data_IF_871189588042
#
_entry.id   IF_871189588042
#
_cell.length_a   1.000
_cell.length_b   1.000
_cell.length_c   1.000
_cell.angle_alpha   90.00
_cell.angle_beta   90.00
_cell.angle_gamma   90.00
#
_symmetry.space_group_name_H-M   'P 1'
#
loop_
_entity.id
_entity.type
_entity.pdbx_description
1 polymer ?
#
# COMPACT_ATOMS: atom_id res chain seq x y z
N UNK A 1 -11.44 -14.34 -11.73
CA UNK A 1 -11.20 -14.12 -10.52
C UNK A 1 -11.04 -12.24 -10.52
N UNK A 2 -11.42 -12.32 -9.17
CA UNK A 2 -11.47 -11.08 -8.37
C UNK A 2 -10.53 -10.36 -8.06
N UNK A 3 -9.95 -9.41 -9.18
CA UNK A 3 -8.69 -8.64 -8.86
C UNK A 3 -8.82 -7.67 -8.02
N UNK A 4 -8.17 -7.44 -6.29
CA UNK A 4 -8.30 -6.73 -5.41
C UNK A 4 -6.64 -6.04 -5.20
N UNK A 5 -7.12 -5.43 -4.86
CA UNK A 5 -5.79 -4.03 -4.05
C UNK A 5 -6.56 -3.47 -2.69
N UNK A 6 -5.70 -3.04 -1.64
CA UNK A 6 -6.02 -2.19 -0.29
C UNK A 6 -4.58 -1.85 -0.09
N UNK A 7 -4.90 -0.58 -0.55
CA UNK A 7 -3.84 0.41 -0.16
C UNK A 7 -4.24 1.31 1.68
N UNK A 8 -2.71 1.08 2.14
CA UNK A 8 -3.06 1.64 3.70
C UNK A 8 -2.41 3.25 3.58
N UNK A 9 -3.10 3.75 3.96
CA UNK A 9 -2.37 4.71 4.81
C UNK A 9 -1.33 4.92 5.59
N UNK A 10 -1.29 3.99 6.63
CA UNK A 10 -0.32 3.67 7.61
C UNK A 10 -0.64 2.31 8.46
N UNK A 11 0.47 1.48 8.99
CA UNK A 11 0.04 0.39 9.94
C UNK A 11 0.04 -1.30 9.30
N UNK A 12 -0.69 -2.05 9.51
CA UNK A 12 -0.64 -2.95 8.51
C UNK A 12 0.35 -4.18 9.77
N UNK A 13 0.87 -5.15 9.05
CA UNK A 13 1.57 -6.63 9.42
C UNK A 13 2.67 -6.41 10.08
N UNK A 14 3.70 -5.35 9.85
CA UNK A 14 5.23 -5.31 9.75
C UNK A 14 5.35 -4.15 11.01
N UNK A 15 4.72 -3.48 11.70
CA UNK A 15 4.68 -3.28 12.80
C UNK A 15 5.17 -4.07 14.04
N UNK A 16 5.64 -3.24 14.87
CA UNK A 16 6.22 -4.01 16.01
C UNK A 16 4.65 -4.84 17.05
N UNK A 17 3.70 -3.83 17.18
CA UNK A 17 2.32 -4.25 17.71
C UNK A 17 1.09 -3.86 16.66
N UNK A 18 0.63 -4.53 15.47
CA UNK A 18 0.18 -4.57 14.38
C UNK A 18 -1.29 -4.37 14.99
N UNK A 19 -2.45 -3.29 14.67
CA UNK A 19 -3.80 -3.56 14.89
C UNK A 19 -4.29 -4.89 13.86
N UNK A 20 -4.69 -5.91 14.60
CA UNK A 20 -4.75 -6.99 13.80
C UNK A 20 -5.72 -6.82 12.59
N UNK A 21 -6.73 -6.11 12.58
CA UNK A 21 -8.21 -5.37 12.45
C UNK A 21 -7.75 -5.12 10.71
N UNK A 22 -6.93 -4.99 10.66
CA UNK A 22 -6.84 -4.51 8.80
C UNK A 22 -5.88 -5.78 8.16
N UNK A 23 -5.16 -6.45 9.11
CA UNK A 23 -4.45 -7.52 8.63
C UNK A 23 -5.41 -8.59 8.55
N UNK A 24 -6.47 -9.02 9.53
CA UNK A 24 -7.67 -10.25 9.18
C UNK A 24 -8.22 -9.70 7.99
N UNK A 25 -8.38 -8.47 7.82
CA UNK A 25 -9.73 -7.92 6.64
C UNK A 25 -8.76 -8.05 5.44
N UNK A 26 -7.45 -7.88 5.02
CA UNK A 26 -6.57 -7.92 4.18
C UNK A 26 -6.55 -9.53 3.87
N UNK A 27 -6.51 -10.47 5.22
CA UNK A 27 -6.52 -11.87 4.94
C UNK A 27 -7.66 -12.56 4.53
N UNK A 28 -8.89 -12.32 4.89
CA UNK A 28 -10.41 -12.53 4.19
C UNK A 28 -10.69 -12.49 2.93
N UNK A 29 -9.87 -11.18 2.20
CA UNK A 29 -10.07 -11.18 1.37
C UNK A 29 -9.68 -12.24 -0.25
N UNK A 30 -8.69 -13.58 0.37
CA UNK A 30 -8.37 -14.52 -0.16
C UNK A 30 -9.52 -15.54 -0.24
N UNK A 31 -10.42 -15.46 0.72
CA UNK A 31 -11.19 -16.43 0.85
C UNK A 31 -10.62 -17.56 1.43
N UNK A 32 -9.79 -17.80 1.77
CA UNK A 32 -8.90 -19.17 2.17
C UNK A 32 -9.50 -18.70 3.75
N UNK A 33 -8.64 -20.06 4.53
CA UNK A 33 -9.05 -20.04 6.02
C UNK A 33 -7.41 -20.03 5.83
N UNK A 34 -6.49 -20.37 5.77
CA UNK A 34 -4.92 -20.57 5.77
C UNK A 34 -4.17 -19.91 4.26
N UNK A 35 -4.22 -18.42 4.24
CA UNK A 35 -3.77 -18.02 3.29
C UNK A 35 -1.79 -17.92 3.20
N UNK A 36 -1.45 -18.20 2.02
CA UNK A 36 -0.01 -17.88 1.68
C UNK A 36 0.08 -16.41 1.87
N UNK A 37 0.74 -16.30 2.42
CA UNK A 37 1.01 -14.38 2.38
C UNK A 37 2.50 -14.13 2.07
N UNK A 38 2.62 -13.18 1.06
CA UNK A 38 4.49 -13.22 0.81
C UNK A 38 4.43 -11.59 1.31
N UNK A 39 5.41 -11.50 1.88
CA UNK A 39 6.28 -10.05 2.31
C UNK A 39 7.03 -9.33 1.30
N UNK A 40 6.86 -8.22 0.93
CA UNK A 40 7.68 -7.48 0.13
C UNK A 40 8.48 -6.41 1.13
N UNK A 41 9.49 -6.44 1.88
CA UNK A 41 9.96 -5.49 2.48
C UNK A 41 10.80 -4.15 1.69
N UNK A 42 11.24 -4.32 0.51
CA UNK A 42 11.86 -3.89 -0.55
C UNK A 42 12.26 -1.73 0.03
N UNK A 43 10.58 -1.71 0.29
CA UNK A 43 10.90 -0.13 0.95
C UNK A 43 11.63 0.14 2.22
N UNK A 44 11.57 -0.81 2.86
CA UNK A 44 12.99 -0.63 4.55
C UNK A 44 13.83 -1.10 3.96
N UNK A 45 14.33 -1.30 2.95
CA UNK A 45 15.72 -2.54 2.68
C UNK A 45 16.02 -3.31 3.60
N UNK A 46 14.63 -4.20 3.71
CA UNK A 46 14.61 -5.34 3.73
C UNK A 46 14.95 -5.30 5.47
N UNK A 47 14.54 -4.34 5.78
CA UNK A 47 14.71 -4.76 7.42
C UNK A 47 13.88 -5.77 8.25
N UNK A 48 15.37 -6.48 9.01
CA UNK A 48 15.08 -7.83 9.84
C UNK A 48 13.74 -7.74 10.77
N UNK A 49 13.60 -6.57 11.70
CA UNK A 49 12.65 -6.21 12.64
C UNK A 49 11.06 -6.22 11.83
N UNK A 50 10.97 -5.40 10.98
CA UNK A 50 9.85 -5.18 10.01
C UNK A 50 9.29 -6.86 9.53
N UNK A 51 10.54 -7.63 9.16
CA UNK A 51 10.63 -9.24 8.66
C UNK A 51 9.65 -9.78 9.77
N UNK A 52 10.64 -10.24 10.96
CA UNK A 52 10.36 -10.93 12.08
C UNK A 52 8.85 -10.24 12.99
N UNK A 53 8.71 -8.64 12.76
CA UNK A 53 7.18 -8.45 12.89
C UNK A 53 5.91 -8.90 11.92
N UNK A 54 6.32 -8.89 10.75
CA UNK A 54 5.30 -9.74 9.69
C UNK A 54 4.93 -11.05 9.86
N UNK A 55 5.91 -12.00 10.29
CA UNK A 55 5.92 -13.18 10.38
C UNK A 55 5.16 -13.59 11.34
N UNK A 56 5.43 -13.20 12.47
CA UNK A 56 4.65 -13.19 14.05
C UNK A 56 3.22 -12.75 13.94
N UNK A 57 2.63 -11.45 13.02
CA UNK A 57 1.73 -11.05 13.00
C UNK A 57 0.83 -11.80 11.66
N UNK A 58 1.85 -12.47 10.71
CA UNK A 58 0.83 -13.66 10.29
C UNK A 58 0.55 -15.09 10.58
N UNK A 59 1.40 -15.06 11.23
CA UNK A 59 1.57 -16.49 11.73
C UNK A 59 0.10 -16.44 13.27
N UNK A 60 -0.04 -15.29 14.00
CA UNK A 60 -1.05 -15.26 15.00
C UNK A 60 -2.17 -15.13 14.39
N UNK A 61 -2.21 -15.41 13.08
CA UNK A 61 -3.80 -14.61 12.09
C UNK A 61 -4.28 -16.12 11.48
N UNK A 62 -3.15 -16.78 11.99
CA UNK A 62 -3.78 -18.66 10.75
C UNK A 62 -2.94 -18.78 9.53
N UNK A 63 -2.30 -17.24 9.08
CA UNK A 63 -1.52 -17.16 7.62
C UNK A 63 -0.26 -18.28 7.60
N UNK A 64 0.14 -18.73 6.59
CA UNK A 64 1.26 -18.95 6.06
C UNK A 64 1.92 -17.96 5.57
N UNK A 65 3.40 -17.30 6.45
CA UNK A 65 4.29 -16.29 5.47
C UNK A 65 5.23 -16.73 5.13
N UNK A 66 6.09 -16.14 4.14
CA UNK A 66 7.26 -15.86 3.37
C UNK A 66 7.40 -14.19 3.28
N UNK A 67 8.59 -14.44 2.84
CA UNK A 67 9.23 -12.84 2.56
C UNK A 67 9.71 -13.19 0.98
N UNK A 68 9.78 -12.07 0.16
CA UNK A 68 10.80 -11.70 -0.68
C UNK A 68 11.95 -10.88 -0.59
N UNK A 69 13.04 -11.14 -0.57
CA UNK A 69 14.55 -10.04 -0.71
C UNK A 69 14.24 -9.61 -2.12
N UNK A 70 14.95 -8.78 -2.02
CA UNK A 70 15.69 -8.09 -3.55
C UNK A 70 16.79 -8.06 -3.06
N UNK A 71 17.39 -7.23 -2.03
CA UNK A 71 18.90 -7.36 -1.69
C UNK A 71 19.28 -8.43 -1.67
N UNK A 72 18.88 -9.90 -1.47
CA UNK A 72 19.38 -11.20 -1.40
C UNK A 72 19.43 -11.39 -2.70
N UNK A 73 20.26 -12.50 -3.56
CA UNK A 73 19.72 -13.45 -4.83
C UNK A 73 18.07 -13.89 -4.31
N UNK A 74 17.56 -13.70 -5.16
CA UNK A 74 16.07 -14.75 -5.43
C UNK A 74 16.52 -16.36 -5.20
N UNK A 75 16.53 -17.19 -4.67
CA UNK A 75 16.85 -18.89 -5.06
C UNK A 75 15.62 -19.34 -5.98
N UNK A 76 15.08 -18.91 -6.26
CA UNK A 76 14.21 -19.39 -7.49
C UNK A 76 13.40 -18.43 -8.35
N UNK A 77 13.06 -18.32 -9.70
CA UNK A 77 12.46 -17.21 -10.17
C UNK A 77 11.08 -16.39 -9.66
N UNK A 78 11.45 -15.26 -10.41
CA UNK A 78 10.20 -14.68 -9.51
C UNK A 78 8.55 -14.97 -9.36
N UNK A 79 8.44 -15.18 -10.87
CA UNK A 79 7.06 -15.36 -10.97
C UNK A 79 6.22 -16.65 -10.84
N UNK A 80 7.03 -18.02 -10.34
CA UNK A 80 6.58 -18.92 -10.11
C UNK A 80 6.69 -18.95 -8.21
N UNK A 81 7.69 -17.89 -7.84
CA UNK A 81 7.67 -17.60 -6.34
C UNK A 81 6.56 -17.04 -5.84
N UNK A 82 5.85 -15.84 -6.78
CA UNK A 82 5.13 -15.13 -6.60
C UNK A 82 3.37 -15.20 -6.74
N UNK A 83 3.13 -16.31 -7.52
CA UNK A 83 2.18 -17.11 -7.21
C UNK A 83 1.48 -17.75 -6.89
N UNK A 84 2.67 -18.53 -5.77
CA UNK A 84 2.20 -19.71 -5.32
C UNK A 84 0.99 -18.87 -3.59
N UNK A 85 1.15 -17.79 -4.09
CA UNK A 85 0.79 -17.10 -2.37
C UNK A 85 -0.33 -16.20 -3.06
N UNK A 86 -1.47 -16.06 -1.85
CA UNK A 86 -2.89 -16.12 -2.21
C UNK A 86 -3.10 -14.74 -1.81
N UNK A 87 -1.93 -13.98 -1.05
CA UNK A 87 -2.07 -12.37 -0.85
C UNK A 87 -0.61 -12.21 -0.55
N UNK A 88 -0.36 -10.78 -1.15
CA UNK A 88 1.49 -9.88 -1.31
C UNK A 88 0.63 -8.58 0.14
N UNK A 89 1.75 -8.41 0.88
CA UNK A 89 1.87 -7.26 1.66
C UNK A 89 3.15 -6.75 1.20
N UNK A 90 3.24 -5.40 1.31
CA UNK A 90 4.29 -4.52 0.52
C UNK A 90 4.53 -3.63 1.75
N UNK A 91 5.64 -3.24 2.35
CA UNK A 91 5.91 -2.20 3.65
C UNK A 91 6.16 -0.83 3.41
N UNK A 92 5.99 -0.32 4.54
CA UNK A 92 6.67 0.88 4.49
C UNK A 92 8.16 1.31 3.80
N UNK A 93 8.87 2.58 3.73
CA UNK A 93 9.88 2.97 4.14
C UNK A 93 10.11 4.12 2.42
N UNK A 94 11.35 3.90 1.86
CA UNK A 94 11.52 4.42 0.40
C UNK A 94 10.94 3.79 -0.29
N UNK A 95 9.68 4.53 -1.00
CA UNK A 95 9.03 4.35 -2.25
C UNK A 95 9.72 4.73 -3.38
N UNK A 96 10.77 5.22 -3.80
CA UNK A 96 11.56 5.23 -5.02
C UNK A 96 12.66 4.26 -4.50
N UNK A 97 12.96 4.02 -3.87
CA UNK A 97 14.07 2.71 -3.80
C UNK A 97 13.26 1.38 -4.24
N UNK A 98 11.94 1.26 -3.66
CA UNK A 98 10.90 0.11 -3.99
C UNK A 98 10.77 -0.05 -5.84
N UNK A 99 9.87 1.26 -5.96
CA UNK A 99 9.73 1.46 -7.23
C UNK A 99 11.70 0.97 -8.19
N UNK A 100 12.33 1.71 -8.12
CA UNK A 100 13.55 1.37 -8.75
C UNK A 100 14.10 -0.04 -8.85
N UNK A 101 14.27 -0.75 -7.96
CA UNK A 101 14.12 -1.92 -7.39
C UNK A 101 13.86 -2.99 -8.48
N UNK A 102 11.88 -2.79 -8.03
CA UNK A 102 10.94 -3.77 -8.78
C UNK A 102 11.33 -3.27 -10.29
N UNK A 103 11.54 -2.53 -10.76
CA UNK A 103 11.65 -2.35 -12.02
C UNK A 103 12.88 -3.09 -13.00
N UNK A 104 13.92 -2.85 -12.08
CA UNK A 104 15.38 -3.04 -12.44
C UNK A 104 15.35 -4.88 -12.65
N UNK A 105 14.64 -5.46 -11.70
CA UNK A 105 14.12 -7.15 -11.17
C UNK A 105 12.96 -7.53 -12.57
N UNK A 106 12.45 -6.79 -12.70
CA UNK A 106 10.92 -7.08 -13.54
C UNK A 106 9.77 -7.37 -12.63
N UNK A 107 9.83 -7.00 -11.66
CA UNK A 107 9.01 -7.64 -10.15
C UNK A 107 7.84 -6.64 -10.33
N UNK A 108 7.51 -5.72 -10.65
CA UNK A 108 6.33 -5.13 -11.05
C UNK A 108 5.53 -5.69 -12.04
N UNK A 109 6.13 -6.39 -13.06
CA UNK A 109 5.72 -7.10 -14.06
C UNK A 109 5.00 -8.23 -13.97
N UNK A 110 5.78 -8.80 -13.07
CA UNK A 110 5.38 -10.75 -12.40
C UNK A 110 4.24 -9.97 -11.01
N UNK A 111 4.36 -8.77 -10.31
CA UNK A 111 3.09 -8.55 -9.38
C UNK A 111 2.03 -8.20 -10.21
N UNK A 112 1.91 -7.36 -11.17
CA UNK A 112 0.65 -7.37 -12.21
C UNK A 112 0.10 -8.76 -12.48
N UNK A 113 1.04 -10.13 -13.31
CA UNK A 113 0.44 -11.22 -14.04
C UNK A 113 -0.05 -11.78 -12.29
N UNK A 114 0.55 -11.65 -11.12
CA UNK A 114 -0.25 -11.74 -9.79
C UNK A 114 -1.43 -11.51 -9.56
N UNK A 115 -1.38 -10.24 -9.60
CA UNK A 115 -2.73 -9.36 -9.30
C UNK A 115 -3.68 -9.67 -10.74
N UNK A 116 -3.81 -9.72 -12.15
CA UNK A 116 -4.41 -10.55 -13.02
C UNK A 116 -5.17 -11.63 -12.53
N UNK A 117 -4.34 -12.59 -12.15
CA UNK A 117 -4.86 -14.07 -11.23
C UNK A 117 -5.91 -14.02 -10.65
N UNK A 118 -5.72 -12.91 -9.18
CA UNK A 118 -6.40 -12.53 -8.42
C UNK A 118 -5.87 -12.64 -7.44
N UNK A 119 -4.63 -12.51 -6.75
CA UNK A 119 -3.85 -12.45 -5.73
C UNK A 119 -4.00 -11.24 -5.32
N UNK A 120 -4.45 -11.14 -4.05
CA UNK A 120 -4.95 -10.33 -3.30
C UNK A 120 -3.22 -8.90 -3.05
N UNK A 121 -3.30 -7.95 -3.90
CA UNK A 121 -2.51 -7.23 -3.35
C UNK A 121 -2.39 -5.77 -2.20
N UNK A 122 -1.92 -6.10 -1.43
CA UNK A 122 -1.82 -4.72 0.04
C UNK A 122 -0.43 -4.29 0.34
N UNK A 123 -0.64 -2.83 0.79
CA UNK A 123 0.35 -1.95 1.49
C UNK A 123 -0.01 -0.76 1.87
N UNK A 124 1.06 -1.13 2.95
CA UNK A 124 1.26 0.58 3.80
C UNK A 124 2.49 1.70 3.55
N UNK A 125 2.25 2.81 3.22
CA UNK A 125 2.80 3.55 3.09
C UNK A 125 3.18 3.72 1.56
N UNK A 126 4.49 3.89 2.00
CA UNK A 126 5.41 3.13 0.24
C UNK A 126 4.54 2.39 -0.49
N UNK A 127 4.45 0.98 0.34
CA UNK A 127 3.70 0.11 -0.04
C UNK A 127 2.05 0.56 -0.76
N UNK A 128 1.77 1.16 -0.02
CA UNK A 128 0.13 1.88 -0.77
C UNK A 128 0.17 2.86 -1.72
N UNK A 129 1.28 3.29 -1.59
CA UNK A 129 1.11 4.32 -2.47
C UNK A 129 1.75 3.85 -4.15
N UNK A 130 2.54 2.77 -4.28
CA UNK A 130 2.88 2.65 -4.99
C UNK A 130 1.85 1.64 -6.46
N UNK A 131 0.87 1.49 -5.60
CA UNK A 131 -0.06 1.17 -6.73
C UNK A 131 -0.79 2.30 -7.42
N UNK A 132 -0.51 3.61 -6.86
CA UNK A 132 -0.80 4.66 -7.75
C UNK A 132 0.01 5.02 -8.96
N UNK A 133 -1.18 6.11 -10.02
CA UNK A 133 -0.33 6.84 -11.00
C UNK A 133 0.65 7.87 -10.69
N UNK A 134 1.03 8.31 -9.35
CA UNK A 134 1.50 8.90 -8.42
C UNK A 134 1.23 9.42 -6.71
N UNK A 135 1.83 10.10 -6.70
CA UNK A 135 1.24 10.51 -5.04
C UNK A 135 2.63 11.13 -4.21
N UNK A 136 2.51 11.60 -2.93
CA UNK A 136 3.32 12.33 -2.40
C UNK A 136 4.31 11.45 -1.74
N UNK A 137 5.84 12.05 -1.91
CA UNK A 137 6.82 10.99 -1.22
C UNK A 137 7.68 11.75 0.05
N UNK A 138 8.22 11.00 0.99
CA UNK A 138 9.40 11.66 1.69
C UNK A 138 10.71 11.38 1.06
N UNK A 139 10.57 10.34 -0.09
CA UNK A 139 12.05 9.42 -0.29
C UNK A 139 13.26 10.43 -0.56
N UNK A 140 13.07 11.76 -0.33
CA UNK A 140 13.95 12.62 -0.62
C UNK A 140 14.56 13.45 0.62
N UNK A 141 15.71 13.25 1.08
CA UNK A 141 15.89 14.19 2.64
C UNK A 141 15.33 15.62 2.68
N UNK A 142 14.39 15.78 3.91
CA UNK A 142 13.63 17.00 4.01
C UNK A 142 12.72 17.21 3.39
N UNK A 143 12.30 16.50 2.10
CA UNK A 143 11.60 17.18 1.43
C UNK A 143 10.04 16.01 0.91
N UNK A 144 8.71 16.60 1.02
CA UNK A 144 8.04 16.04 0.71
C UNK A 144 7.21 16.71 -0.98
N UNK A 145 7.46 15.85 -1.60
CA UNK A 145 7.35 16.18 -3.37
C UNK A 145 6.19 14.93 -3.90
N UNK A 146 6.35 14.95 -5.37
CA UNK A 146 5.45 14.39 -6.19
C UNK A 146 6.26 13.34 -6.60
N UNK A 147 6.23 12.05 -6.42
CA UNK A 147 6.34 10.74 -7.45
C UNK A 147 5.64 9.95 -8.19
N UNK A 148 6.00 9.93 -9.55
CA UNK A 148 5.51 8.66 -10.53
C UNK A 148 5.34 7.46 -9.98
N UNK A 149 4.55 6.44 -10.08
CA UNK A 149 4.56 5.12 -9.26
C UNK A 149 3.88 3.88 -10.27
N UNK A 150 3.46 2.74 -10.07
CA UNK A 150 3.17 1.90 -11.05
C UNK A 150 2.06 1.99 -11.87
N UNK A 151 1.06 2.86 -11.78
CA UNK A 151 0.12 3.55 -12.41
C UNK A 151 -0.90 2.47 -12.57
N UNK A 152 -1.18 1.43 -11.65
CA UNK A 152 -2.57 0.24 -11.52
C UNK A 152 -3.62 0.74 -10.89
N UNK A 153 -3.37 1.98 -10.14
CA UNK A 153 -4.63 2.57 -9.63
C UNK A 153 -4.60 4.20 -9.94
N UNK A 154 -5.71 4.71 -10.83
CA UNK A 154 -5.84 6.13 -11.17
C UNK A 154 -5.89 7.29 -10.47
N UNK A 155 -5.14 8.28 -10.51
CA UNK A 155 -4.62 9.27 -10.05
C UNK A 155 -3.84 9.36 -8.99
N UNK A 156 -3.90 9.91 -7.14
CA UNK A 156 -2.63 10.16 -6.91
C UNK A 156 -2.50 9.44 -5.65
N UNK A 157 -1.94 9.30 -4.40
CA UNK A 157 -2.29 8.81 -2.93
C UNK A 157 -1.57 9.32 -2.34
N UNK A 158 -1.75 9.99 -1.30
CA UNK A 158 -1.13 10.65 0.10
C UNK A 158 -1.42 9.55 1.71
N UNK A 159 -0.18 8.66 1.90
CA UNK A 159 -0.52 7.98 3.09
C UNK A 159 -0.40 8.84 4.97
N UNK A 160 -0.36 8.75 5.72
CA UNK A 160 -0.03 9.24 6.85
C UNK A 160 -0.71 10.58 7.10
N UNK A 161 -1.99 11.12 6.54
CA UNK A 161 -2.39 12.10 6.16
C UNK A 161 -3.28 12.81 7.33
N UNK A 162 -3.44 12.15 8.73
CA UNK A 162 -3.40 12.87 9.99
C UNK A 162 -1.88 12.80 10.61
N UNK A 163 -0.82 12.07 10.42
CA UNK A 163 0.01 11.71 11.21
C UNK A 163 1.53 12.28 11.20
N UNK A 164 1.61 12.70 9.87
CA UNK A 164 2.65 13.65 9.13
C UNK A 164 1.99 15.01 8.56
N UNK A 165 2.48 16.31 9.58
CA UNK A 165 1.63 17.12 9.09
C UNK A 165 1.92 18.03 7.75
N UNK A 166 3.30 17.81 7.21
CA UNK A 166 3.96 18.29 5.97
C UNK A 166 2.69 17.43 5.32
N UNK A 167 2.58 16.87 4.99
CA UNK A 167 1.68 15.49 4.10
C UNK A 167 0.58 16.53 3.19
N UNK A 168 -0.72 16.83 4.10
CA UNK A 168 -1.92 17.35 3.85
C UNK A 168 -1.37 18.95 3.20
N UNK A 169 -0.73 19.80 3.55
CA UNK A 169 -0.92 21.16 2.97
C UNK A 169 -0.06 20.69 1.07
N UNK A 170 0.96 19.54 1.52
CA UNK A 170 2.33 19.47 0.15
C UNK A 170 1.16 19.04 -0.54
N UNK A 171 0.17 17.92 -0.12
CA UNK A 171 -0.60 16.95 -1.21
C UNK A 171 -1.67 18.06 -2.23
N UNK A 172 -2.34 19.07 -1.00
CA UNK A 172 -3.51 20.46 -1.55
C UNK A 172 -2.78 20.80 -2.89
N UNK A 173 -1.20 21.14 -2.04
CA UNK A 173 -0.54 22.15 -3.04
C UNK A 173 -0.22 21.85 -4.31
N UNK A 174 0.27 20.59 -4.26
CA UNK A 174 0.68 19.43 -5.76
C UNK A 174 -0.58 20.01 -6.27
N UNK A 175 -1.84 18.78 -5.88
CA UNK A 175 -2.80 19.08 -6.80
C UNK A 175 -3.39 20.20 -7.20
N UNK A 176 -3.35 21.38 -6.27
CA UNK A 176 -4.13 22.80 -6.68
C UNK A 176 -2.98 23.53 -8.17
N UNK A 177 -1.35 23.08 -7.85
CA UNK A 177 -0.78 23.30 -9.22
C UNK A 177 -0.75 22.52 -10.14
N UNK A 178 -1.69 21.34 -10.36
CA UNK A 178 -1.73 20.35 -11.39
C UNK A 178 -0.64 19.62 -11.46
N UNK A 179 0.31 19.72 -10.19
CA UNK A 179 1.80 18.95 -10.27
C UNK A 179 1.49 17.31 -10.22
N UNK A 180 0.33 17.22 -9.48
CA UNK A 180 -0.51 15.94 -9.41
C UNK A 180 -1.98 15.92 -9.45
N UNK A 181 -2.03 14.62 -10.36
CA UNK A 181 -3.72 14.69 -10.56
C UNK A 181 -4.46 14.56 -9.02
N UNK A 182 -5.59 14.71 -9.35
CA UNK A 182 -6.49 14.06 -7.84
C UNK A 182 -6.76 12.71 -7.76
N UNK A 183 -6.42 12.60 -6.27
CA UNK A 183 -6.46 11.53 -5.81
C UNK A 183 -7.12 11.27 -4.83
N UNK A 184 -6.69 10.40 -3.74
CA UNK A 184 -7.09 10.15 -2.37
C UNK A 184 -5.95 9.95 -1.34
N UNK A 185 -6.30 10.79 -0.22
CA UNK A 185 -5.19 10.08 0.88
C UNK A 185 -6.06 9.29 1.95
N UNK A 186 -5.51 8.66 2.88
CA UNK A 186 -5.76 7.94 4.10
C UNK A 186 -4.97 8.16 5.32
N UNK A 187 -5.77 8.22 6.34
CA UNK A 187 -5.22 8.39 7.87
C UNK A 187 -4.24 7.17 8.31
N UNK A 188 -3.75 7.21 8.80
CA UNK A 188 -2.66 5.70 9.88
C UNK A 188 -4.19 5.23 10.20
N UNK A 189 -4.06 3.82 10.15
CA UNK A 189 -5.20 2.29 10.11
C UNK A 189 -6.67 2.52 9.59
N UNK A 190 -6.64 3.37 8.22
CA UNK A 190 -7.48 3.52 6.71
C UNK A 190 -6.90 2.80 6.11
N UNK A 191 -7.81 2.02 5.16
CA UNK A 191 -7.47 1.32 4.00
C UNK A 191 -8.00 1.53 3.07
N UNK A 192 -7.67 1.55 1.62
CA UNK A 192 -8.80 1.93 0.74
C UNK A 192 -8.46 0.46 -0.32
N UNK A 193 -9.86 -0.02 0.14
CA UNK A 193 -10.12 -0.95 -0.81
C UNK A 193 -10.78 -1.32 -2.10
N UNK A 194 -9.90 -1.42 -3.37
CA UNK A 194 -10.27 -1.34 -4.77
C UNK A 194 -10.50 -2.65 -5.55
N UNK A 195 -11.82 -2.77 -6.05
CA UNK A 195 -12.05 -3.98 -6.95
C UNK A 195 -11.89 -3.55 -8.39
N UNK A 196 -11.35 -4.61 -8.99
CA UNK A 196 -11.06 -3.91 -10.47
C UNK A 196 -10.94 -2.48 -10.77
N UNK A 197 -9.61 -1.93 -10.01
CA UNK A 197 -9.61 -0.28 -10.00
C UNK A 197 -10.42 0.55 -9.71
N UNK A 198 -11.33 0.01 -9.11
CA UNK A 198 -12.94 1.10 -8.68
C UNK A 198 -12.53 1.18 -6.71
N UNK A 199 -12.59 1.98 -6.34
CA UNK A 199 -12.60 2.13 -5.04
C UNK A 199 -14.14 1.29 -4.77
N UNK A 200 -13.94 0.18 -3.98
CA UNK A 200 -15.28 -0.44 -3.82
C UNK A 200 -15.53 -0.06 -1.91
N UNK A 201 -14.25 -0.04 -0.86
CA UNK A 201 -14.33 -0.06 0.47
C UNK A 201 -13.80 0.74 0.93
N UNK A 202 -14.40 1.80 2.19
CA UNK A 202 -12.73 2.29 2.93
C UNK A 202 -13.13 1.65 4.29
N UNK A 203 -12.05 1.13 4.89
CA UNK A 203 -12.17 -0.02 6.40
C UNK A 203 -11.21 1.15 7.47
N UNK A 204 -11.25 0.56 8.38
CA UNK A 204 -10.52 1.14 9.23
C UNK A 204 -10.48 0.70 10.72
N UNK A 205 -9.48 0.28 11.47
CA UNK A 205 -9.94 -0.13 12.71
C UNK A 205 -9.52 0.54 14.26
N UNK A 206 -9.67 1.82 13.76
CA UNK A 206 -10.05 3.09 14.96
C UNK A 206 -11.06 3.90 14.48
N UNK A 207 -12.18 4.23 15.35
CA UNK A 207 -12.66 5.39 15.65
C UNK A 207 -12.01 6.61 15.18
N UNK A 208 -12.65 7.89 14.68
CA UNK A 208 -12.05 8.81 14.34
C UNK A 208 -11.17 9.18 13.11
N UNK A 209 -10.69 8.09 12.53
CA UNK A 209 -9.96 8.05 11.25
C UNK A 209 -10.62 7.86 9.75
N UNK A 210 -10.09 8.73 8.62
CA UNK A 210 -10.78 9.54 7.44
C UNK A 210 -10.09 8.76 6.19
N UNK A 211 -10.69 8.62 4.80
CA UNK A 211 -10.01 9.09 3.83
C UNK A 211 -10.41 10.51 3.43
N UNK A 212 -9.62 10.94 2.53
CA UNK A 212 -10.40 12.26 1.59
C UNK A 212 -9.98 12.19 0.13
N UNK A 213 -10.62 12.22 -0.28
CA UNK A 213 -10.17 12.67 -1.97
C UNK A 213 -10.45 14.51 -2.22
N UNK A 214 -9.13 14.31 -2.87
CA UNK A 214 -8.45 15.63 -3.50
C UNK A 214 -9.32 15.36 -5.06
N UNK A 215 -9.52 16.36 -5.45
CA UNK A 215 -9.74 16.85 -6.87
C UNK A 215 -9.40 18.44 -7.02
N UNK A 216 -8.96 18.40 -8.60
CA UNK A 216 -7.92 19.79 -8.90
C UNK A 216 -9.69 20.57 -9.58
N UNK A 217 -9.55 21.99 -9.14
CA UNK A 217 -10.87 22.71 -9.69
C UNK A 217 -11.05 23.90 -9.92
N UNK A 218 -10.40 24.49 -10.89
CA UNK A 218 -10.11 25.87 -11.47
C UNK A 218 -8.99 27.03 -11.02
N UNK A 219 -7.75 25.95 -10.41
CA UNK A 219 -6.67 27.03 -9.90
C UNK A 219 -6.53 26.21 -8.14
N UNK A 220 -7.98 25.51 -7.42
CA UNK A 220 -7.72 25.19 -6.18
C UNK A 220 -7.48 23.63 -6.13
N UNK A 221 -7.31 23.07 -4.86
CA UNK A 221 -7.46 21.18 -4.87
C UNK A 221 -8.72 21.69 -4.31
N UNK A 222 -9.71 20.57 -4.15
CA UNK A 222 -11.22 20.51 -3.10
C UNK A 222 -10.57 18.71 -2.68
N UNK A 223 -11.17 19.51 -0.97
CA UNK A 223 -10.69 18.47 -0.19
C UNK A 223 -12.06 17.86 0.23
N UNK A 224 -12.36 16.66 -0.14
CA UNK A 224 -13.92 16.06 1.00
C UNK A 224 -13.30 15.31 1.80
N UNK A 225 -13.59 14.87 3.35
CA UNK A 225 -13.32 13.94 3.84
C UNK A 225 -13.93 12.89 3.77
N UNK A 226 -14.33 11.37 3.41
CA UNK A 226 -14.82 10.86 3.32
C UNK A 226 -14.96 9.67 4.92
N UNK A 227 -16.00 9.02 5.14
CA UNK A 227 -16.37 8.43 6.54
C UNK A 227 -15.88 7.10 6.20
N UNK A 228 -15.12 6.17 6.50
CA UNK A 228 -15.03 4.62 6.42
C UNK A 228 -15.97 4.22 6.23
N UNK A 229 -17.12 3.45 5.54
CA UNK A 229 -18.00 2.53 5.49
C UNK A 229 -17.45 0.98 6.58
N UNK A 230 -17.03 0.85 6.88
CA UNK A 230 -16.94 -0.01 7.68
C UNK A 230 -15.51 0.11 8.59
N UNK A 231 -16.10 -0.04 9.90
CA UNK A 231 -15.15 -0.04 11.71
C UNK A 231 -14.89 -1.67 11.85
N UNK A 232 -13.73 -1.76 11.71
CA UNK A 232 -12.97 -3.55 11.90
C UNK A 232 -12.98 -3.99 13.34
#
# INVERSE_FOLDING_TARGET
>A
MTRQIVALGGGGFSRLYPDPKLCKYILSLTGKRRPAICFIPTASGDDQGAVANFYRSARRLGARPSHLSLFQQPLEPLLPFVLRHDAIWVGGGNTRNLLLLWRAWGLDKVLRKAYERGVVLSGSSAGGLCWFRSGVTDSYPGRYQELSCLGWLRGSFCPHYNSEPKRKPVYRRLVSTGTLPGGYAADDNVGLHFVGERLAHIVTSKKARYAYRLTHDARSARETRIVPDTIL
#
